data_IF_736141165431
#
_entry.id   IF_736141165431
#
_cell.length_a   1.000
_cell.length_b   1.000
_cell.length_c   1.000
_cell.angle_alpha   90.00
_cell.angle_beta   90.00
_cell.angle_gamma   90.00
#
_symmetry.space_group_name_H-M   'P 1'
#
loop_
_entity.id
_entity.type
_entity.pdbx_description
1 polymer ?
#
# COMPACT_ATOMS: atom_id res chain seq x y z
N UNK A 1 13.48 -12.92 25.08
CA UNK A 1 13.27 -11.64 25.21
C UNK A 1 14.46 -11.11 24.34
N UNK A 2 14.81 -10.36 25.11
CA UNK A 2 15.77 -9.03 24.44
C UNK A 2 16.60 -9.86 23.00
N UNK A 3 16.87 -11.07 23.28
CA UNK A 3 17.75 -12.05 22.30
C UNK A 3 17.04 -11.86 20.98
N UNK A 4 16.11 -12.39 21.23
CA UNK A 4 14.85 -12.51 19.46
C UNK A 4 14.24 -11.02 19.10
N UNK A 5 13.79 -10.32 19.85
CA UNK A 5 13.97 -8.84 19.39
C UNK A 5 15.25 -8.55 18.68
N UNK A 6 16.32 -8.62 18.96
CA UNK A 6 17.45 -8.01 18.23
C UNK A 6 17.86 -8.92 17.54
N UNK A 7 17.88 -10.32 17.21
CA UNK A 7 17.49 -11.33 15.80
C UNK A 7 16.76 -10.64 14.92
N UNK A 8 15.71 -10.21 15.17
CA UNK A 8 14.50 -10.16 14.51
C UNK A 8 14.91 -8.01 14.15
N UNK A 9 15.58 -7.56 14.85
CA UNK A 9 16.34 -6.25 14.01
C UNK A 9 17.04 -6.35 13.07
N UNK A 10 17.88 -7.22 13.83
CA UNK A 10 19.28 -7.48 12.70
C UNK A 10 18.80 -8.10 10.88
N UNK A 11 17.74 -9.08 11.22
CA UNK A 11 17.17 -9.67 9.69
C UNK A 11 16.21 -8.48 9.29
N UNK A 12 15.67 -7.89 10.26
CA UNK A 12 15.01 -6.31 9.01
C UNK A 12 16.63 -5.74 9.03
N UNK A 13 17.62 -5.19 9.34
CA UNK A 13 18.59 -4.22 8.74
C UNK A 13 19.30 -5.10 7.74
N UNK A 14 19.22 -6.41 7.47
CA UNK A 14 19.67 -7.33 6.15
C UNK A 14 18.79 -6.87 5.42
N UNK A 15 17.65 -6.93 5.52
CA UNK A 15 16.64 -6.64 4.67
C UNK A 15 16.67 -5.03 3.78
N UNK A 16 16.85 -4.08 5.13
CA UNK A 16 16.88 -2.93 4.46
C UNK A 16 18.20 -2.37 3.77
N UNK A 17 19.32 -3.37 4.16
CA UNK A 17 20.45 -3.60 3.65
C UNK A 17 20.30 -3.84 1.75
N UNK A 18 19.52 -5.43 1.57
CA UNK A 18 19.31 -5.30 0.26
C UNK A 18 18.20 -4.22 -0.56
N UNK A 19 17.29 -3.50 0.17
CA UNK A 19 16.55 -2.52 -0.45
C UNK A 19 17.49 -1.61 -0.70
N UNK A 20 18.89 -0.81 0.15
CA UNK A 20 19.74 -0.05 -0.53
C UNK A 20 20.38 -0.25 -2.08
N UNK A 21 20.74 -1.85 -1.96
CA UNK A 21 21.40 -2.35 -3.06
C UNK A 21 20.29 -2.42 -4.52
N UNK A 22 19.33 -2.37 -4.08
CA UNK A 22 18.14 -2.69 -5.44
C UNK A 22 17.74 -1.31 -5.65
N UNK A 23 17.44 -0.43 -4.93
CA UNK A 23 17.32 0.80 -5.49
C UNK A 23 17.47 1.46 -6.71
N UNK A 24 17.26 2.06 -7.48
CA UNK A 24 18.25 3.41 -8.37
C UNK A 24 18.77 4.06 -7.38
N UNK A 25 20.14 4.21 -8.00
CA UNK A 25 20.90 5.23 -7.05
C UNK A 25 20.35 6.72 -7.67
N UNK A 26 20.52 7.07 -6.44
CA UNK A 26 19.83 9.12 -6.37
C UNK A 26 18.57 8.97 -6.71
N UNK A 27 17.53 7.61 -6.96
CA UNK A 27 16.25 7.65 -6.95
C UNK A 27 15.15 8.40 -5.79
N UNK A 28 14.67 9.53 -6.09
CA UNK A 28 13.62 9.96 -5.12
C UNK A 28 12.45 9.11 -5.02
N UNK A 29 11.76 9.33 -3.76
CA UNK A 29 10.76 8.06 -3.53
C UNK A 29 9.69 9.08 -3.07
N UNK A 30 8.14 8.91 -3.36
CA UNK A 30 6.92 9.55 -2.99
C UNK A 30 6.04 8.75 -2.87
N UNK A 31 5.29 9.14 -1.29
CA UNK A 31 4.30 7.83 -1.07
C UNK A 31 3.19 8.38 -1.65
N UNK A 32 2.15 7.46 -2.31
CA UNK A 32 1.00 8.15 -3.10
C UNK A 32 0.03 7.56 -2.26
N UNK A 33 0.06 6.72 -1.06
CA UNK A 33 -1.21 6.27 0.21
C UNK A 33 -0.88 6.28 1.72
N UNK A 34 -1.00 7.06 2.22
CA UNK A 34 -1.05 7.13 3.37
C UNK A 34 -1.84 7.80 4.82
N UNK A 35 -1.89 7.46 5.63
CA UNK A 35 -2.89 7.79 6.50
C UNK A 35 -2.17 8.62 8.06
N UNK A 36 -3.07 9.60 8.78
CA UNK A 36 -2.76 10.00 9.93
C UNK A 36 -3.76 9.84 11.05
N UNK A 37 -3.76 10.00 11.90
CA UNK A 37 -4.84 9.90 13.03
C UNK A 37 -5.08 8.61 13.58
N UNK A 38 -6.59 8.41 13.99
CA UNK A 38 -6.74 7.33 14.85
C UNK A 38 -7.92 6.59 13.95
N UNK A 39 -7.39 5.34 13.91
CA UNK A 39 -8.63 4.36 12.89
C UNK A 39 -9.54 3.60 13.91
N UNK A 40 -10.86 3.71 13.79
CA UNK A 40 -11.62 2.74 14.50
C UNK A 40 -11.47 1.49 14.39
N UNK A 41 -10.49 0.76 13.58
CA UNK A 41 -10.08 -0.36 14.10
C UNK A 41 -8.72 -0.48 15.01
N UNK A 42 -8.41 0.67 15.37
CA UNK A 42 -7.40 0.44 16.43
C UNK A 42 -5.95 0.62 15.95
N UNK A 43 -5.65 1.07 14.22
CA UNK A 43 -4.53 1.65 14.04
C UNK A 43 -4.43 2.62 14.49
N UNK A 44 -3.66 3.11 14.28
CA UNK A 44 -2.70 5.04 14.53
C UNK A 44 -1.35 5.17 13.54
N UNK A 45 -1.97 6.06 13.19
CA UNK A 45 -0.75 7.07 11.91
C UNK A 45 -0.42 7.70 12.80
N UNK A 46 0.86 7.69 13.32
CA UNK A 46 1.49 8.82 14.09
C UNK A 46 2.46 9.79 13.73
N UNK A 47 1.89 10.71 13.11
CA UNK A 47 3.04 11.97 12.49
C UNK A 47 4.60 11.94 12.87
N UNK A 48 4.98 11.58 14.01
CA UNK A 48 6.61 11.90 14.42
C UNK A 48 7.27 10.58 14.13
N UNK A 49 6.35 9.33 14.53
CA UNK A 49 6.71 8.09 13.57
C UNK A 49 6.70 8.13 12.47
N UNK A 50 5.92 8.67 11.37
CA UNK A 50 6.07 9.20 9.86
C UNK A 50 6.93 9.75 9.50
N UNK A 51 7.20 10.51 9.94
CA UNK A 51 8.48 11.96 10.23
C UNK A 51 9.34 10.62 9.42
N UNK A 52 10.25 10.25 11.11
CA UNK A 52 11.30 9.38 11.09
C UNK A 52 11.30 8.37 10.47
N UNK A 53 10.15 7.77 9.78
CA UNK A 53 10.46 6.21 8.75
C UNK A 53 10.57 7.39 7.61
N UNK A 54 9.87 8.38 6.81
CA UNK A 54 10.33 9.31 6.28
C UNK A 54 11.73 9.35 5.82
N UNK A 55 12.07 10.11 6.84
CA UNK A 55 13.63 10.32 6.94
C UNK A 55 14.78 9.20 6.73
N UNK A 56 14.35 7.68 7.29
CA UNK A 56 15.11 7.31 7.84
C UNK A 56 14.87 6.64 5.83
N UNK A 57 14.09 6.06 5.28
CA UNK A 57 13.59 5.84 4.41
C UNK A 57 14.18 6.89 2.47
N UNK A 58 14.53 7.83 2.85
CA UNK A 58 14.89 9.20 2.12
C UNK A 58 13.40 9.32 1.29
N UNK A 59 12.23 9.03 1.67
CA UNK A 59 10.63 9.32 0.89
C UNK A 59 10.44 10.82 1.34
N UNK A 60 10.64 11.80 -0.14
CA UNK A 60 10.70 12.88 0.07
C UNK A 60 9.73 13.79 0.29
N UNK A 61 8.47 13.38 0.07
CA UNK A 61 6.74 13.69 0.29
C UNK A 61 6.16 12.36 -0.45
N UNK A 62 4.62 12.93 0.34
CA UNK A 62 3.38 11.82 -0.14
C UNK A 62 2.31 12.42 0.06
N UNK A 63 1.14 11.65 -0.43
CA UNK A 63 -0.09 12.00 -0.39
C UNK A 63 -0.35 11.22 1.16
N UNK A 64 -1.15 12.00 2.04
CA UNK A 64 -1.72 11.98 3.15
C UNK A 64 -3.37 12.32 3.02
N UNK A 65 -4.02 11.54 4.41
CA UNK A 65 -5.28 12.01 4.32
C UNK A 65 -5.47 11.32 5.86
N UNK A 66 -6.45 11.33 6.39
CA UNK A 66 -7.22 10.86 7.84
C UNK A 66 -7.97 9.81 7.77
N UNK A 67 -7.73 8.76 9.19
CA UNK A 67 -8.21 7.28 8.96
C UNK A 67 -9.61 7.60 9.40
N UNK A 68 -10.25 6.39 9.44
CA UNK A 68 -11.70 6.25 9.71
C UNK A 68 -11.90 6.62 11.53
N UNK A 69 -11.43 7.87 11.62
CA UNK A 69 -11.81 8.36 12.62
C UNK A 69 -12.86 8.38 14.02
N UNK A 70 -12.76 7.95 15.18
CA UNK A 70 -14.27 8.11 15.93
C UNK A 70 -14.77 9.40 15.81
N UNK A 71 -13.92 10.59 15.58
CA UNK A 71 -14.59 11.80 15.59
C UNK A 71 -15.25 12.24 14.02
N UNK A 72 -15.16 11.23 13.20
CA UNK A 72 -15.61 11.99 12.06
C UNK A 72 -16.66 12.42 11.55
N UNK A 73 -17.66 12.46 12.58
CA UNK A 73 -18.71 13.04 12.52
C UNK A 73 -18.73 14.35 13.48
N UNK A 74 -19.28 16.03 12.11
CA UNK A 74 -20.08 15.44 11.21
C UNK A 74 -18.87 15.71 10.01
N UNK A 75 -18.81 14.75 9.04
CA UNK A 75 -17.99 14.69 7.71
C UNK A 75 -16.62 15.07 7.35
N UNK A 76 -15.89 14.26 8.58
CA UNK A 76 -14.31 14.80 8.56
C UNK A 76 -13.59 15.49 8.93
N UNK A 77 -14.94 16.70 9.28
CA UNK A 77 -14.53 18.21 9.89
C UNK A 77 -12.99 18.56 10.75
N UNK A 78 -13.09 17.61 11.84
CA UNK A 78 -11.98 17.28 12.54
C UNK A 78 -10.66 16.83 12.48
N UNK A 79 -10.70 15.98 11.78
CA UNK A 79 -10.05 14.48 11.32
C UNK A 79 -9.40 15.52 9.76
N UNK A 80 -10.10 16.15 8.97
CA UNK A 80 -9.53 17.29 7.74
C UNK A 80 -8.74 18.32 8.18
N UNK A 81 -9.22 19.00 9.46
CA UNK A 81 -8.55 20.19 9.94
C UNK A 81 -7.30 19.57 10.48
N UNK A 82 -7.03 18.41 11.28
CA UNK A 82 -5.53 18.08 12.12
C UNK A 82 -4.67 17.62 10.21
N UNK A 83 -5.92 16.97 9.40
CA UNK A 83 -4.83 16.67 7.95
C UNK A 83 -3.99 17.98 7.49
N UNK A 84 -4.86 19.01 7.36
CA UNK A 84 -4.03 20.06 6.88
C UNK A 84 -2.92 20.84 7.90
N UNK A 85 -3.41 20.54 9.07
CA UNK A 85 -2.20 20.77 10.21
C UNK A 85 -1.06 19.97 10.08
N UNK A 86 -0.84 18.90 10.16
CA UNK A 86 0.03 18.09 9.70
C UNK A 86 0.79 18.13 7.52
N UNK A 87 0.33 18.31 7.22
CA UNK A 87 0.30 19.44 6.37
C UNK A 87 1.69 20.47 5.86
N UNK A 88 1.15 21.83 6.77
CA UNK A 88 1.67 22.89 7.59
C UNK A 88 2.69 22.19 8.22
N UNK A 89 2.65 21.52 8.82
CA UNK A 89 4.01 21.51 10.25
C UNK A 89 4.72 20.61 9.22
N UNK A 90 4.74 19.96 8.06
CA UNK A 90 5.71 18.88 7.01
C UNK A 90 6.54 19.75 6.38
N UNK A 91 6.19 21.06 6.38
CA UNK A 91 6.81 22.56 5.08
C UNK A 91 6.47 21.88 3.86
N UNK A 92 5.18 20.92 4.11
CA UNK A 92 4.80 20.96 2.02
C UNK A 92 5.24 19.82 1.68
N UNK A 93 5.76 19.20 2.78
CA UNK A 93 6.16 17.17 2.37
C UNK A 93 4.79 16.43 2.48
N UNK A 94 4.85 16.68 3.16
CA UNK A 94 3.00 16.00 3.59
C UNK A 94 1.86 16.75 2.25
N UNK A 95 0.89 16.14 1.86
CA UNK A 95 0.29 16.99 0.61
C UNK A 95 -1.01 16.54 1.36
N UNK A 96 -1.84 17.36 1.73
CA UNK A 96 -3.66 16.98 2.39
C UNK A 96 -4.26 16.68 1.31
N UNK A 97 -5.26 15.06 1.46
CA UNK A 97 -6.49 15.26 0.71
C UNK A 97 -7.69 15.49 1.33
N UNK A 98 -8.70 15.73 1.25
CA UNK A 98 -9.76 15.56 2.31
C UNK A 98 -10.31 14.83 1.82
N UNK A 99 -10.73 13.47 3.47
CA UNK A 99 -11.83 12.51 3.40
C UNK A 99 -12.72 13.29 3.51
N UNK A 100 -13.94 12.08 2.05
CA UNK A 100 -15.48 13.07 2.63
C UNK A 100 -15.69 11.72 2.82
N UNK A 101 -17.06 12.25 3.78
CA UNK A 101 -18.34 11.48 3.77
C UNK A 101 -19.64 11.77 2.77
N UNK A 102 -20.03 10.85 1.86
CA UNK A 102 -21.10 11.21 0.62
C UNK A 102 -22.58 11.37 1.53
N UNK A 103 -22.32 11.31 2.48
CA UNK A 103 -23.78 11.54 3.47
C UNK A 103 -23.74 12.60 4.41
N UNK A 104 -22.96 13.56 4.45
CA UNK A 104 -22.61 14.48 5.59
C UNK A 104 -21.99 16.09 4.96
N UNK A 105 -22.88 16.48 3.38
CA UNK A 105 -22.55 17.56 2.75
C UNK A 105 -20.88 17.11 1.92
N UNK A 106 -20.71 16.60 1.39
CA UNK A 106 -19.34 16.24 0.84
C UNK A 106 -18.60 17.57 0.14
N UNK A 107 -19.58 18.25 -1.13
CA UNK A 107 -19.40 18.83 -1.33
C UNK A 107 -19.03 20.48 -0.73
N UNK A 108 -19.59 20.84 0.17
CA UNK A 108 -19.44 21.99 1.14
C UNK A 108 -18.02 21.88 1.69
N UNK A 109 -17.96 20.30 2.25
CA UNK A 109 -16.41 19.98 2.84
C UNK A 109 -15.06 20.07 1.79
N UNK A 110 -15.42 19.16 0.86
CA UNK A 110 -14.12 19.42 -0.16
C UNK A 110 -13.90 20.46 -0.57
N UNK A 111 -15.16 21.59 -0.45
CA UNK A 111 -14.71 22.91 -1.52
C UNK A 111 -14.08 23.89 -0.35
N UNK A 112 -14.24 23.75 1.03
CA UNK A 112 -13.60 24.51 2.28
C UNK A 112 -12.13 23.69 2.31
N UNK A 113 -11.81 22.56 2.27
CA UNK A 113 -10.62 21.70 2.62
C UNK A 113 -9.71 22.09 1.29
N UNK A 114 -10.30 22.25 0.05
CA UNK A 114 -9.70 22.44 -0.90
C UNK A 114 -8.74 24.30 -1.19
N UNK A 115 -10.09 24.96 -0.51
CA UNK A 115 -9.82 26.41 -0.60
C UNK A 115 -8.75 26.55 0.55
N UNK A 116 -8.67 25.57 1.95
CA UNK A 116 -8.04 25.80 2.60
C UNK A 116 -6.19 25.22 2.45
N UNK A 117 -6.07 24.57 1.44
CA UNK A 117 -4.77 24.22 0.62
C UNK A 117 -4.65 22.69 0.68
N UNK A 118 -6.25 21.51 0.39
CA UNK A 118 -6.12 20.45 0.24
C UNK A 118 -5.77 19.95 -1.01
N UNK A 119 -5.06 19.23 -1.86
CA UNK A 119 -5.19 19.19 -2.87
C UNK A 119 -4.84 17.80 -3.67
N UNK A 120 -6.09 17.21 -3.24
CA UNK A 120 -6.97 15.64 -3.21
C UNK A 120 -7.73 16.02 -2.62
N UNK A 121 -8.46 14.49 -3.12
CA UNK A 121 -9.75 14.02 -2.85
C UNK A 121 -9.68 12.31 -2.06
N UNK A 122 -9.64 11.88 -1.09
CA UNK A 122 -9.45 10.51 -0.41
C UNK A 122 -11.27 10.26 -0.60
N UNK A 123 -11.28 9.22 -0.82
CA UNK A 123 -12.76 8.25 -0.89
C UNK A 123 -12.75 6.84 -0.64
N UNK A 124 -13.46 6.34 0.38
CA UNK A 124 -13.25 4.90 0.83
C UNK A 124 -14.73 4.39 0.54
N UNK A 125 -15.30 3.41 -0.82
CA UNK A 125 -16.70 3.04 -0.79
C UNK A 125 -17.23 1.84 -0.04
N UNK A 126 -15.77 1.16 0.65
CA UNK A 126 -16.99 0.18 2.34
C UNK A 126 -17.02 1.44 3.19
N UNK A 127 -15.79 2.04 4.00
CA UNK A 127 -16.34 2.82 5.07
C UNK A 127 -17.38 3.49 4.75
N UNK A 128 -17.60 4.52 4.01
CA UNK A 128 -18.25 5.10 3.63
C UNK A 128 -19.77 4.66 3.25
N UNK A 129 -20.11 3.31 2.70
CA UNK A 129 -21.07 2.57 2.46
C UNK A 129 -21.75 3.22 1.03
N UNK A 130 -21.24 3.14 0.15
CA UNK A 130 -21.65 3.91 -0.92
C UNK A 130 -21.18 2.85 -2.46
N UNK A 131 -21.48 2.76 -3.52
CA UNK A 131 -21.05 2.32 -4.52
C UNK A 131 -20.89 3.00 -5.68
N UNK A 132 -20.12 2.46 -6.94
CA UNK A 132 -19.88 3.34 -8.10
C UNK A 132 -20.70 4.15 -9.13
N UNK A 133 -22.34 3.67 -8.60
CA UNK A 133 -23.00 4.34 -9.19
C UNK A 133 -23.80 5.44 -8.68
N UNK A 134 -23.56 5.52 -7.30
CA UNK A 134 -23.93 6.49 -6.81
C UNK A 134 -23.83 8.08 -7.10
N UNK A 135 -25.26 8.51 -7.57
CA UNK A 135 -25.14 9.78 -8.38
C UNK A 135 -24.47 11.06 -7.31
N UNK A 136 -24.00 11.03 -5.71
CA UNK A 136 -23.18 11.79 -5.44
C UNK A 136 -21.92 12.06 -5.46
N UNK A 137 -21.59 10.86 -5.98
CA UNK A 137 -19.89 10.82 -7.22
C UNK A 137 -20.03 12.12 -7.92
N UNK A 138 -20.77 12.05 -9.04
CA UNK A 138 -21.01 13.13 -10.18
C UNK A 138 -20.47 14.61 -9.66
N UNK A 139 -20.95 15.18 -8.46
CA UNK A 139 -20.73 16.39 -8.30
C UNK A 139 -18.75 16.64 -7.72
N UNK A 140 -18.57 15.28 -7.05
CA UNK A 140 -17.28 15.73 -6.37
C UNK A 140 -16.54 15.16 -7.50
N UNK A 141 -16.53 13.92 -8.56
CA UNK A 141 -15.66 14.39 -9.57
C UNK A 141 -15.53 15.62 -10.71
N UNK A 142 -16.31 16.21 -10.82
CA UNK A 142 -16.64 17.30 -11.21
C UNK A 142 -15.78 18.30 -10.74
N UNK A 143 -16.04 18.72 -9.21
CA UNK A 143 -14.88 19.41 -8.55
C UNK A 143 -13.78 18.95 -8.65
N UNK A 144 -13.23 17.52 -8.66
CA UNK A 144 -12.10 17.39 -8.71
C UNK A 144 -11.53 17.90 -10.16
N UNK A 145 -12.22 17.46 -11.43
CA UNK A 145 -12.11 18.26 -12.73
C UNK A 145 -11.46 19.47 -12.67
N UNK A 146 -12.84 20.64 -12.25
CA UNK A 146 -12.38 22.06 -12.11
C UNK A 146 -10.78 22.49 -11.37
N UNK A 147 -11.35 21.87 -10.10
CA UNK A 147 -10.14 22.25 -9.36
C UNK A 147 -8.26 21.66 -9.31
N UNK A 148 -8.59 20.74 -10.36
CA UNK A 148 -7.53 19.86 -11.08
C UNK A 148 -6.58 19.05 -9.95
N UNK A 149 -6.94 18.67 -9.55
CA UNK A 149 -7.08 17.77 -7.58
C UNK A 149 -7.50 16.30 -8.37
N UNK A 150 -6.00 15.63 -8.24
CA UNK A 150 -6.62 13.88 -7.98
C UNK A 150 -7.65 13.51 -7.22
N UNK A 151 -8.56 12.32 -7.46
CA UNK A 151 -9.24 11.90 -6.41
C UNK A 151 -8.46 10.08 -6.25
N UNK A 152 -8.40 10.22 -5.02
CA UNK A 152 -8.21 8.86 -4.55
C UNK A 152 -9.20 7.33 -3.67
N UNK A 153 -9.24 6.94 -4.62
CA UNK A 153 -10.27 5.41 -4.22
C UNK A 153 -9.73 4.25 -3.85
N UNK A 154 -10.35 4.09 -2.69
CA UNK A 154 -10.31 2.56 -2.42
C UNK A 154 -10.27 1.43 -3.39
N UNK A 155 -9.77 1.20 -3.76
CA UNK A 155 -9.84 -0.49 -4.97
C UNK A 155 -9.43 -1.72 -4.14
N UNK A 156 -9.43 -1.99 -3.29
CA UNK A 156 -8.74 -3.19 -2.06
C UNK A 156 -10.29 -3.77 -1.83
N UNK A 157 -9.47 -5.17 -0.89
CA UNK A 157 -10.30 -5.94 -0.49
C UNK A 157 -11.56 -5.84 0.06
N UNK A 158 -12.89 -6.58 0.34
CA UNK A 158 -13.99 -6.32 0.70
C UNK A 158 -14.93 -4.83 -0.26
N UNK A 159 -14.64 -4.67 -1.38
CA UNK A 159 -15.84 -3.82 -2.01
C UNK A 159 -16.23 -4.85 -3.46
N UNK A 160 -17.45 -5.15 -3.58
CA UNK A 160 -18.29 -5.83 -5.11
C UNK A 160 -17.14 -5.14 -6.13
N UNK A 161 -17.50 -5.82 -7.26
CA UNK A 161 -17.05 -5.11 -8.71
C UNK A 161 -17.31 -3.78 -8.50
N UNK A 162 -16.31 -2.44 -8.66
CA UNK A 162 -16.09 -1.54 -9.22
C UNK A 162 -15.84 -0.81 -10.12
N UNK A 163 -15.17 -2.14 -11.17
CA UNK A 163 -14.70 -1.02 -12.72
C UNK A 163 -15.64 -0.81 -13.55
N UNK A 164 -16.72 -1.27 -14.17
CA UNK A 164 -18.10 -0.35 -14.80
C UNK A 164 -18.42 0.72 -14.10
N UNK A 165 -18.79 0.67 -13.08
CA UNK A 165 -19.15 2.21 -12.09
C UNK A 165 -18.19 3.53 -12.27
N UNK A 166 -16.56 3.00 -12.12
CA UNK A 166 -15.60 4.10 -12.17
C UNK A 166 -15.50 4.03 -13.35
N UNK A 167 -15.67 2.97 -14.90
CA UNK A 167 -14.87 3.54 -15.61
C UNK A 167 -15.83 4.43 -16.68
N UNK A 168 -17.46 4.29 -16.40
CA UNK A 168 -18.44 5.61 -16.76
C UNK A 168 -18.15 6.70 -15.62
N UNK A 169 -17.62 6.81 -14.52
CA UNK A 169 -17.38 8.23 -13.91
C UNK A 169 -15.99 9.01 -14.77
N UNK A 170 -14.99 8.47 -14.63
CA UNK A 170 -13.82 8.37 -16.04
C UNK A 170 -14.49 9.12 -17.55
N UNK A 171 -15.30 8.43 -17.88
CA UNK A 171 -15.86 8.64 -19.35
C UNK A 171 -16.49 10.43 -19.32
N UNK A 172 -17.23 10.58 -18.38
CA UNK A 172 -18.34 11.59 -17.86
C UNK A 172 -17.53 12.59 -17.47
N UNK A 173 -16.18 12.30 -16.96
CA UNK A 173 -15.60 13.44 -16.19
C UNK A 173 -14.26 13.26 -16.63
N UNK A 174 -13.64 13.50 -17.83
CA UNK A 174 -12.59 13.19 -18.55
C UNK A 174 -11.36 13.94 -17.81
N UNK A 175 -11.72 14.89 -17.32
CA UNK A 175 -10.66 16.39 -16.70
C UNK A 175 -10.35 15.76 -15.71
N UNK A 176 -11.07 15.00 -14.95
CA UNK A 176 -10.32 14.25 -13.11
C UNK A 176 -9.44 13.20 -13.52
N UNK A 177 -8.41 13.48 -12.75
CA UNK A 177 -7.45 12.48 -12.33
C UNK A 177 -7.93 11.60 -11.58
N UNK A 178 -7.67 10.08 -11.39
CA UNK A 178 -8.21 9.27 -10.49
C UNK A 178 -6.79 8.05 -10.32
N UNK A 179 -6.97 8.26 -8.79
CA UNK A 179 -5.96 7.18 -8.49
C UNK A 179 -6.65 6.24 -7.80
N UNK A 180 -6.27 4.69 -8.44
CA UNK A 180 -7.16 3.79 -7.49
C UNK A 180 -5.87 3.11 -6.70
N UNK A 181 -6.58 2.67 -5.68
CA UNK A 181 -5.41 2.15 -4.52
C UNK A 181 -5.49 0.77 -4.26
N UNK A 182 -4.47 0.05 -4.03
CA UNK A 182 -4.20 -1.28 -3.46
C UNK A 182 -4.02 -2.16 -5.04
N UNK A 183 -3.90 -1.14 -6.04
CA UNK A 183 -3.40 -2.07 -7.41
C UNK A 183 -4.63 -2.18 -7.89
N UNK A 184 -5.99 -1.63 -7.14
CA UNK A 184 -7.39 -2.29 -8.00
C UNK A 184 -7.51 -3.75 -7.48
N UNK A 185 -7.16 -4.67 -6.72
CA UNK A 185 -7.48 -6.04 -6.52
C UNK A 185 -8.56 -6.48 -6.22
N UNK A 186 -9.07 -5.35 -5.75
CA UNK A 186 -11.38 -5.70 -5.36
C UNK A 186 -11.90 -6.17 -7.04
N UNK A 187 -11.29 -5.86 -8.26
CA UNK A 187 -11.57 -5.53 -9.67
C UNK A 187 -10.90 -5.49 -10.35
N UNK A 188 -9.20 -6.00 -10.54
CA UNK A 188 -8.53 -5.60 -11.13
C UNK A 188 -8.22 -6.07 -12.67
N UNK A 189 -8.86 -7.11 -12.84
CA UNK A 189 -9.25 -8.05 -14.79
C UNK A 189 -9.98 -7.03 -15.40
N UNK A 190 -11.01 -6.51 -14.60
CA UNK A 190 -12.39 -5.25 -15.44
C UNK A 190 -11.46 -4.24 -15.32
N UNK A 191 -11.06 -3.93 -13.97
CA UNK A 191 -10.26 -2.17 -14.00
C UNK A 191 -9.58 -2.21 -15.13
N UNK A 192 -8.62 -2.99 -15.33
CA UNK A 192 -7.30 -2.90 -16.03
C UNK A 192 -8.12 -2.97 -17.88
N UNK A 193 -9.10 -3.71 -18.02
CA UNK A 193 -9.89 -3.80 -19.51
C UNK A 193 -10.24 -3.13 -19.61
N UNK A 194 -10.73 -1.79 -18.51
CA UNK A 194 -11.55 -0.23 -18.70
C UNK A 194 -10.79 0.35 -19.01
N UNK A 195 -9.29 0.32 -18.07
CA UNK A 195 -8.28 1.86 -18.02
C UNK A 195 -6.69 1.83 -18.09
N UNK A 196 -6.71 0.40 -18.35
CA UNK A 196 -5.38 0.04 -18.64
C UNK A 196 -5.20 1.35 -20.16
N UNK A 197 -4.10 1.94 -20.63
CA UNK A 197 -3.92 2.76 -21.67
C UNK A 197 -4.75 4.16 -21.66
N UNK A 198 -5.33 4.72 -20.75
CA UNK A 198 -6.38 5.48 -20.26
C UNK A 198 -5.61 6.56 -19.21
N UNK A 199 -5.21 7.79 -20.17
CA UNK A 199 -4.32 8.97 -19.47
C UNK A 199 -5.24 9.49 -18.22
N UNK A 200 -4.70 9.56 -16.67
CA UNK A 200 -6.06 9.85 -16.24
C UNK A 200 -5.76 9.41 -15.54
N UNK A 201 -6.21 7.97 -15.13
CA UNK A 201 -6.37 6.86 -14.53
C UNK A 201 -4.97 6.09 -14.14
N UNK A 202 -4.42 6.05 -12.32
CA UNK A 202 -3.49 6.21 -12.32
C UNK A 202 -3.78 4.44 -10.98
N UNK A 203 -2.57 4.23 -10.37
CA UNK A 203 -2.71 3.04 -9.58
C UNK A 203 -1.72 3.34 -8.68
N UNK A 204 -1.93 2.61 -6.86
CA UNK A 204 -1.00 2.69 -6.26
C UNK A 204 -0.49 0.93 -6.09
N UNK A 205 0.54 0.74 -5.64
CA UNK A 205 1.10 -0.73 -5.43
C UNK A 205 0.71 -1.36 -4.00
N UNK A 206 -0.11 -0.46 -3.17
CA UNK A 206 -0.11 -0.62 -1.83
C UNK A 206 -1.05 -1.95 -1.45
N UNK A 207 -0.43 -3.50 -2.08
CA UNK A 207 -0.77 -4.60 -2.06
C UNK A 207 -0.05 -5.37 -0.69
N UNK A 208 -0.30 -6.27 -0.43
CA UNK A 208 0.38 -7.72 0.50
C UNK A 208 0.70 -8.73 -0.18
N UNK A 209 0.24 -8.91 -1.35
CA UNK A 209 0.57 -9.91 -2.33
C UNK A 209 1.28 -9.38 -3.37
N UNK A 210 2.70 -10.44 -3.25
CA UNK A 210 3.59 -10.08 -4.28
C UNK A 210 3.24 -10.77 -5.73
N UNK A 211 1.59 -12.03 -5.70
CA UNK A 211 1.45 -12.16 -6.75
C UNK A 211 0.56 -11.91 -7.46
N UNK A 212 -0.29 -10.72 -6.53
CA UNK A 212 -1.26 -9.72 -7.01
C UNK A 212 -0.60 -8.65 -7.66
N UNK A 213 0.84 -8.34 -7.46
CA UNK A 213 1.37 -7.24 -8.18
C UNK A 213 2.34 -7.71 -9.49
N UNK A 214 2.50 -8.90 -9.31
CA UNK A 214 3.17 -9.63 -10.48
C UNK A 214 2.17 -9.68 -11.68
N UNK A 215 0.38 -10.20 -11.36
CA UNK A 215 -0.66 -9.79 -12.23
C UNK A 215 -0.76 -8.20 -12.77
N UNK A 216 -0.81 -7.54 -11.78
CA UNK A 216 -1.45 -6.26 -11.68
C UNK A 216 -0.13 -5.76 -13.05
N UNK A 217 0.99 -6.00 -13.13
CA UNK A 217 1.93 -5.00 -13.88
C UNK A 217 1.51 -5.70 -15.42
N UNK A 218 1.38 -7.01 -15.28
CA UNK A 218 0.89 -7.81 -16.72
C UNK A 218 -0.03 -6.92 -17.68
N UNK A 219 -0.67 -5.77 -16.55
CA UNK A 219 -2.35 -5.42 -17.29
C UNK A 219 -2.21 -4.10 -17.27
N UNK A 220 -1.65 -3.64 -16.64
CA UNK A 220 -1.53 -1.61 -16.46
C UNK A 220 -0.22 -1.30 -17.16
N UNK A 221 0.10 -0.54 -17.70
CA UNK A 221 1.05 0.35 -18.01
C UNK A 221 2.60 1.17 -17.18
N UNK A 222 3.53 0.89 -17.29
CA UNK A 222 4.28 1.05 -16.25
C UNK A 222 4.11 2.65 -15.91
N UNK A 223 3.15 3.68 -16.79
CA UNK A 223 3.36 5.01 -16.44
C UNK A 223 1.83 5.62 -15.66
N UNK A 224 0.73 4.43 -15.85
CA UNK A 224 -0.07 4.36 -14.66
C UNK A 224 0.12 4.25 -13.19
N UNK A 225 1.35 3.59 -12.69
CA UNK A 225 2.09 2.90 -11.66
C UNK A 225 2.54 3.81 -10.89
N UNK A 226 2.11 3.94 -9.63
CA UNK A 226 2.82 5.00 -8.51
C UNK A 226 3.34 3.83 -7.17
N UNK A 227 4.39 3.99 -6.50
CA UNK A 227 4.88 3.48 -5.18
C UNK A 227 3.75 3.63 -4.14
N UNK A 228 2.86 3.05 -2.92
CA UNK A 228 2.62 3.32 -2.04
C UNK A 228 2.88 2.21 -0.86
N UNK A 229 3.16 2.79 0.76
CA UNK A 229 3.44 2.26 1.47
C UNK A 229 1.62 1.69 1.94
N UNK A 230 0.91 2.45 2.39
CA UNK A 230 -0.52 2.81 3.26
C UNK A 230 -0.23 2.30 4.14
N UNK A 231 0.85 3.32 5.02
CA UNK A 231 1.12 3.59 6.38
C UNK A 231 -0.33 4.22 7.30
N UNK A 232 -0.68 3.79 8.49
CA UNK A 232 0.37 2.49 9.11
C UNK A 232 0.01 1.35 9.08
N UNK A 233 -0.85 1.10 7.56
CA UNK A 233 -0.67 -0.51 7.47
C UNK A 233 0.27 -1.20 6.78
N UNK A 234 0.70 -0.69 5.60
CA UNK A 234 2.46 -0.91 5.29
C UNK A 234 3.37 -0.59 6.26
N UNK A 235 4.68 -1.23 6.08
CA UNK A 235 5.48 -0.97 6.65
C UNK A 235 7.04 -1.50 6.20
N UNK A 236 8.28 -0.32 6.61
CA UNK A 236 9.18 -0.76 6.09
C UNK A 236 10.57 -1.45 6.61
N UNK A 237 10.91 -2.45 5.70
CA UNK A 237 11.22 -2.06 4.27
C UNK A 237 10.49 -2.61 3.55
N UNK A 238 9.47 -3.66 4.14
CA UNK A 238 8.40 -4.43 3.35
C UNK A 238 7.77 -4.06 2.08
N UNK A 239 7.05 -2.86 2.34
CA UNK A 239 6.21 -2.69 1.28
C UNK A 239 7.09 -1.83 0.22
N UNK A 240 8.62 -1.09 0.42
CA UNK A 240 9.27 -0.93 -0.84
C UNK A 240 9.76 -2.03 -1.53
N UNK A 241 10.19 -3.05 -0.54
CA UNK A 241 10.81 -4.55 -1.23
C UNK A 241 9.78 -4.71 -2.10
N UNK A 242 8.35 -5.26 -1.58
CA UNK A 242 7.29 -5.96 -2.04
C UNK A 242 7.31 -5.24 -3.57
N UNK A 243 7.21 -3.81 -3.85
CA UNK A 243 6.80 -3.28 -4.94
C UNK A 243 8.54 -3.02 -5.86
N UNK A 244 9.42 -3.40 -5.16
CA UNK A 244 10.78 -3.12 -5.97
C UNK A 244 11.02 -4.55 -6.56
N UNK A 245 10.82 -5.29 -5.57
CA UNK A 245 11.39 -7.32 -6.08
C UNK A 245 10.19 -7.50 -6.70
N UNK A 246 8.76 -6.85 -7.16
CA UNK A 246 8.04 -7.66 -8.01
C UNK A 246 7.97 -6.83 -9.19
N UNK A 247 8.03 -5.18 -9.41
CA UNK A 247 8.38 -5.02 -10.45
C UNK A 247 9.83 -4.75 -11.42
N UNK A 248 10.86 -5.47 -10.64
CA UNK A 248 12.21 -5.62 -11.06
C UNK A 248 11.73 -7.06 -12.00
N UNK A 249 11.09 -8.33 -11.23
CA UNK A 249 10.71 -9.43 -11.95
C UNK A 249 9.66 -9.13 -13.22
N UNK A 250 8.99 -8.46 -12.75
CA UNK A 250 7.73 -7.83 -13.79
C UNK A 250 8.68 -7.57 -15.66
N UNK A 251 10.02 -6.91 -15.73
CA UNK A 251 10.80 -6.25 -16.58
C UNK A 251 11.09 -4.70 -15.82
N UNK A 252 10.46 -4.16 -15.07
CA UNK A 252 11.03 -2.89 -15.04
C UNK A 252 12.42 -2.45 -15.09
N UNK A 253 12.90 -1.20 -15.80
CA UNK A 253 14.46 -0.78 -15.44
C UNK A 253 13.98 0.31 -14.75
N UNK A 254 15.46 0.67 -14.76
CA UNK A 254 15.75 2.43 -14.21
C UNK A 254 15.15 3.47 -14.12
N UNK A 255 13.74 3.11 -15.56
CA UNK A 255 13.39 4.41 -16.14
C UNK A 255 12.10 3.82 -15.49
N UNK A 256 11.28 3.07 -15.28
CA UNK A 256 10.22 2.64 -15.08
C UNK A 256 10.16 2.56 -13.20
N UNK A 257 10.91 2.36 -12.81
CA UNK A 257 11.04 2.13 -11.41
C UNK A 257 11.32 3.60 -11.06
N UNK A 258 11.91 4.70 -11.38
CA UNK A 258 12.10 6.53 -11.07
C UNK A 258 10.94 6.42 -11.51
N UNK A 259 9.79 6.48 -12.41
CA UNK A 259 8.38 6.64 -12.77
C UNK A 259 7.86 6.39 -11.29
N UNK A 260 7.43 4.85 -11.76
CA UNK A 260 6.83 4.68 -10.07
C UNK A 260 7.20 4.99 -8.73
N UNK A 261 8.44 5.30 -8.45
CA UNK A 261 8.64 5.55 -7.31
C UNK A 261 8.41 6.95 -6.91
N UNK A 262 8.91 8.07 -7.88
CA UNK A 262 8.37 9.07 -7.50
C UNK A 262 8.01 9.86 -8.82
N UNK A 263 8.25 9.53 -9.94
CA UNK A 263 8.28 10.60 -11.19
C UNK A 263 6.42 10.89 -11.27
N UNK A 264 6.04 9.72 -11.38
CA UNK A 264 4.55 10.18 -12.04
C UNK A 264 3.55 10.94 -10.61
N UNK A 265 4.04 10.68 -9.42
CA UNK A 265 3.54 11.19 -8.37
C UNK A 265 3.56 12.77 -8.31
N UNK A 266 5.54 12.89 -8.66
CA UNK A 266 5.61 14.26 -8.47
C UNK A 266 5.19 15.15 -9.78
N UNK A 267 5.01 14.32 -10.74
CA UNK A 267 4.06 15.62 -11.87
C UNK A 267 2.93 15.86 -11.21
N UNK A 268 2.08 14.40 -11.02
CA UNK A 268 0.77 14.75 -10.66
C UNK A 268 0.75 16.37 -9.56
N UNK A 269 2.00 16.03 -8.45
CA UNK A 269 1.69 16.56 -7.07
C UNK A 269 2.14 18.45 -7.77
N UNK A 270 2.89 18.17 -8.59
CA UNK A 270 2.91 19.97 -9.37
C UNK A 270 2.50 20.04 -10.36
N UNK A 271 1.40 19.23 -10.80
CA UNK A 271 0.37 19.81 -12.14
C UNK A 271 1.23 19.79 -13.04
N UNK A 272 1.91 18.82 -13.75
CA UNK A 272 2.78 19.28 -14.85
C UNK A 272 1.78 17.57 -15.72
N UNK A 273 2.07 17.94 -16.96
CA UNK A 273 1.61 16.64 -17.90
C UNK A 273 2.06 14.92 -17.56
N UNK A 274 0.71 14.12 -16.69
CA UNK A 274 1.22 12.89 -16.94
C UNK A 274 1.43 12.12 -18.58
N UNK A 275 2.47 11.42 -18.33
CA UNK A 275 3.03 10.80 -19.45
C UNK A 275 1.91 9.77 -20.01
N UNK A 276 1.95 9.70 -21.75
CA UNK A 276 0.92 9.06 -22.48
C UNK A 276 1.21 7.42 -21.55
N UNK A 277 0.40 6.65 -21.28
CA UNK A 277 0.65 5.12 -21.03
C UNK A 277 1.14 4.59 -22.29
N UNK A 278 1.83 3.37 -22.08
CA UNK A 278 2.47 2.76 -23.16
C UNK A 278 1.84 1.64 -22.73
N UNK A 279 2.27 -0.24 -23.17
CA UNK A 279 2.12 -1.01 -23.14
C UNK A 279 2.19 -1.35 -21.43
N UNK A 280 1.62 -2.23 -20.76
CA UNK A 280 1.83 -3.08 -19.44
C UNK A 280 3.24 -4.09 -19.84
N UNK A 281 3.91 -4.01 -18.75
CA UNK A 281 5.30 -4.99 -18.36
C UNK A 281 5.10 -6.00 -17.59
N UNK A 282 4.87 -7.22 -17.36
CA UNK A 282 5.04 -8.05 -16.79
C UNK A 282 5.14 -9.76 -17.21
N UNK A 283 5.01 -10.53 -16.87
CA UNK A 283 4.95 -12.08 -16.53
C UNK A 283 4.17 -12.89 -17.19
N UNK A 284 3.57 -13.25 -18.36
CA UNK A 284 2.18 -14.28 -18.62
C UNK A 284 2.16 -15.22 -17.66
N UNK A 285 3.26 -15.45 -16.75
CA UNK A 285 3.45 -16.45 -15.87
C UNK A 285 4.61 -16.72 -15.11
N UNK A 286 4.00 -17.00 -13.49
CA UNK A 286 5.04 -17.42 -12.28
C UNK A 286 5.78 -18.47 -12.32
N UNK A 287 7.13 -18.73 -13.10
CA UNK A 287 8.09 -19.33 -12.72
C UNK A 287 9.00 -19.55 -11.37
N UNK A 288 8.91 -20.65 -10.56
CA UNK A 288 8.66 -20.95 -9.69
C UNK A 288 9.07 -22.60 -9.24
N UNK A 289 10.19 -23.25 -8.11
CA UNK A 289 9.90 -24.21 -7.67
C UNK A 289 8.73 -24.48 -7.04
N UNK A 290 8.52 -26.17 -6.87
CA UNK A 290 7.21 -26.46 -6.29
C UNK A 290 7.77 -26.19 -4.36
N UNK A 291 9.01 -25.86 -4.14
CA UNK A 291 9.00 -25.83 -2.51
C UNK A 291 8.34 -24.35 -2.68
N UNK A 292 8.92 -23.12 -3.16
CA UNK A 292 8.76 -21.84 -2.74
C UNK A 292 7.15 -21.86 -3.20
N UNK A 293 6.68 -22.37 -4.17
CA UNK A 293 5.42 -22.12 -4.22
C UNK A 293 4.32 -22.79 -2.84
N UNK A 294 5.03 -23.86 -2.57
CA UNK A 294 4.25 -24.45 -1.02
C UNK A 294 4.92 -23.13 -0.03
N UNK A 295 5.58 -23.07 -0.31
CA UNK A 295 6.17 -21.72 1.43
C UNK A 295 5.19 -20.55 0.93
N UNK A 296 5.16 -20.31 -0.49
CA UNK A 296 4.19 -18.54 -0.02
C UNK A 296 2.53 -19.21 -0.03
N UNK A 297 2.25 -20.68 -0.36
CA UNK A 297 0.84 -21.03 -0.40
C UNK A 297 0.70 -20.91 1.20
N UNK A 298 1.75 -21.81 2.25
CA UNK A 298 1.07 -21.33 3.63
C UNK A 298 1.73 -20.73 4.24
N UNK A 299 2.03 -19.21 3.74
CA UNK A 299 2.50 -17.92 4.55
C UNK A 299 0.89 -17.12 4.04
N UNK A 300 0.76 -17.23 2.59
CA UNK A 300 -0.84 -16.58 2.26
C UNK A 300 -2.09 -17.45 3.05
N UNK A 301 -1.68 -18.57 3.41
CA UNK A 301 -3.14 -18.49 4.51
C UNK A 301 -2.85 -18.09 5.56
N UNK A 302 -1.70 -18.05 6.22
CA UNK A 302 -1.20 -18.03 7.66
C UNK A 302 -1.63 -16.53 8.04
N UNK A 303 -1.71 -15.64 7.09
CA UNK A 303 -1.44 -14.06 7.05
C UNK A 303 -3.17 -13.53 6.90
N UNK A 304 -4.16 -14.05 6.80
CA UNK A 304 -5.60 -13.67 7.18
C UNK A 304 -5.62 -14.34 8.86
N UNK A 305 -5.22 -15.24 8.93
CA UNK A 305 -5.28 -15.98 10.19
C UNK A 305 -4.76 -15.32 11.86
N UNK A 306 -3.55 -14.37 11.15
CA UNK A 306 -3.00 -13.85 12.23
C UNK A 306 -3.61 -12.55 12.13
N UNK A 307 -4.34 -12.09 10.88
CA UNK A 307 -5.19 -10.48 11.26
C UNK A 307 -6.28 -11.02 12.31
N UNK A 308 -6.84 -11.87 11.85
CA UNK A 308 -8.37 -12.30 12.67
C UNK A 308 -7.80 -13.35 14.29
N UNK A 309 -6.55 -13.19 14.20
CA UNK A 309 -5.86 -13.70 15.36
C UNK A 309 -7.03 -15.38 15.55
N UNK A 310 -6.83 -16.25 14.71
CA UNK A 310 -7.66 -17.36 14.47
C UNK A 310 -6.46 -18.33 14.89
N UNK A 311 -6.93 -19.48 15.74
CA UNK A 311 -5.67 -20.90 15.81
C UNK A 311 -5.22 -20.78 14.00
N UNK A 312 -4.40 -21.79 14.65
CA UNK A 312 -3.60 -22.47 13.77
C UNK A 312 -2.63 -21.85 12.29
N UNK A 313 -2.55 -20.52 12.80
CA UNK A 313 -0.87 -19.74 12.25
C UNK A 313 -0.01 -19.84 12.69
N UNK A 314 -0.01 -20.24 13.48
CA UNK A 314 1.67 -21.24 14.05
C UNK A 314 1.82 -22.64 13.32
N UNK A 315 0.54 -23.72 13.13
CA UNK A 315 0.36 -24.81 12.51
C UNK A 315 1.04 -24.59 10.73
N UNK A 316 0.33 -23.54 9.99
CA UNK A 316 1.05 -22.69 8.54
C UNK A 316 2.72 -22.59 8.88
N UNK A 317 3.12 -21.62 9.49
CA UNK A 317 4.49 -21.56 9.91
C UNK A 317 5.13 -22.63 9.93
N UNK A 318 4.93 -23.48 10.62
CA UNK A 318 5.71 -24.80 10.70
C UNK A 318 5.86 -25.85 9.95
N UNK A 319 4.52 -25.40 8.87
CA UNK A 319 4.48 -26.51 7.24
C UNK A 319 5.86 -25.68 6.28
N UNK A 320 5.46 -24.32 6.37
CA UNK A 320 6.67 -23.42 5.94
C UNK A 320 8.01 -23.22 6.41
N UNK A 321 8.37 -23.73 7.58
CA UNK A 321 9.55 -23.92 8.02
C UNK A 321 9.72 -25.38 7.51
N UNK A 322 9.63 -26.66 7.73
CA UNK A 322 9.76 -27.45 7.44
C UNK A 322 9.72 -27.67 5.64
N UNK A 323 9.05 -27.00 5.11
CA UNK A 323 9.43 -27.08 3.46
C UNK A 323 10.66 -26.30 2.82
N UNK A 324 11.06 -24.82 3.94
CA UNK A 324 12.26 -24.86 3.49
C UNK A 324 13.13 -25.49 4.11
N UNK A 325 13.71 -26.70 4.99
CA UNK A 325 14.42 -27.43 5.18
C UNK A 325 14.32 -28.65 3.95
N UNK A 326 13.54 -28.96 2.88
CA UNK A 326 13.80 -29.91 2.32
C UNK A 326 15.21 -29.82 1.43
N UNK A 327 15.25 -30.65 0.76
CA UNK A 327 16.73 -30.83 -0.16
C UNK A 327 15.97 -30.03 -1.82
N UNK A 328 17.14 -28.80 -1.70
CA UNK A 328 16.77 -27.52 -3.20
C UNK A 328 17.64 -27.21 -3.87
N UNK A 329 17.72 -26.69 -5.08
CA UNK A 329 18.60 -25.82 -5.62
C UNK A 329 18.37 -24.44 -5.45
N UNK A 330 17.95 -23.67 -4.43
CA UNK A 330 17.23 -22.65 -4.19
C UNK A 330 17.89 -22.07 -2.11
N UNK A 331 19.51 -22.88 -2.14
CA UNK A 331 19.14 -23.55 -0.54
C UNK A 331 19.49 -22.18 0.59
N UNK A 332 19.89 -21.36 -0.25
CA UNK A 332 20.46 -20.17 0.54
C UNK A 332 18.91 -18.88 0.61
N UNK A 333 18.04 -19.13 -0.74
CA UNK A 333 17.02 -18.50 -0.74
C UNK A 333 16.19 -19.11 0.81
N UNK A 334 15.79 -20.62 0.66
CA UNK A 334 15.45 -21.21 1.69
C UNK A 334 15.52 -21.21 3.25
N UNK A 335 16.82 -21.27 2.91
CA UNK A 335 17.63 -20.64 4.27
C UNK A 335 16.91 -19.30 5.18
N UNK A 336 17.19 -18.51 4.13
CA UNK A 336 17.08 -16.86 4.72
C UNK A 336 15.01 -16.82 5.06
N UNK A 337 14.65 -17.27 4.24
CA UNK A 337 13.19 -17.91 4.94
C UNK A 337 13.06 -18.44 5.41
N UNK A 338 13.27 -19.80 5.87
CA UNK A 338 13.17 -20.28 7.56
C UNK A 338 13.65 -19.55 8.61
N UNK A 339 14.79 -19.07 8.83
CA UNK A 339 15.42 -17.87 9.37
C UNK A 339 14.01 -17.15 9.83
N UNK A 340 13.57 -16.40 8.94
CA UNK A 340 12.90 -15.15 8.95
C UNK A 340 11.61 -16.21 9.92
N UNK A 341 11.20 -17.20 9.71
CA UNK A 341 10.03 -18.05 9.80
C UNK A 341 10.26 -18.05 11.34
N UNK A 342 11.11 -19.06 11.59
CA UNK A 342 11.85 -19.76 12.90
C UNK A 342 11.60 -18.45 13.96
N UNK A 343 12.47 -16.93 13.94
CA UNK A 343 12.01 -15.98 14.26
C UNK A 343 10.60 -15.79 14.33
N UNK A 344 10.06 -15.64 13.79
CA UNK A 344 8.35 -14.91 13.69
C UNK A 344 7.51 -16.64 14.71
N UNK A 345 7.95 -17.69 14.93
CA UNK A 345 7.60 -17.88 15.77
C UNK A 345 8.01 -17.99 17.17
N UNK A 346 8.95 -18.18 17.24
CA UNK A 346 9.88 -18.08 18.33
C UNK A 346 9.38 -16.71 19.11
N UNK A 347 9.01 -15.41 18.65
CA UNK A 347 8.41 -14.48 19.14
C UNK A 347 7.04 -14.52 19.24
N UNK A 348 6.26 -15.38 18.48
CA UNK A 348 4.96 -15.32 18.81
C UNK A 348 4.29 -16.32 20.14
N UNK A 349 5.52 -17.39 20.62
CA UNK A 349 4.98 -18.07 21.53
C UNK A 349 5.93 -17.20 22.74
N UNK A 350 6.45 -15.83 22.69
CA UNK A 350 6.56 -15.54 23.98
C UNK A 350 5.65 -14.44 23.79
N UNK A 351 5.04 -14.12 23.03
CA UNK A 351 3.58 -13.43 23.26
C UNK A 351 2.99 -13.29 24.89
N UNK A 352 2.04 -14.38 25.10
CA UNK A 352 1.65 -14.85 26.52
C UNK A 352 2.47 -14.02 27.64
N UNK A 353 4.05 -13.76 27.74
CA UNK A 353 4.70 -13.72 28.53
C UNK A 353 4.31 -11.91 28.11
N UNK A 354 4.78 -11.13 27.61
CA UNK A 354 4.37 -9.94 27.56
C UNK A 354 2.90 -9.28 28.51
N UNK A 355 3.32 -8.33 29.44
CA UNK A 355 1.86 -8.13 30.26
C UNK A 355 1.53 -6.30 29.65
N UNK A 356 2.28 -5.90 28.94
CA UNK A 356 1.89 -4.36 28.27
C UNK A 356 0.64 -4.94 27.32
N UNK A 357 -0.34 -4.12 27.04
CA UNK A 357 -0.72 -4.34 25.15
C UNK A 357 -0.57 -3.77 24.27
N UNK A 358 0.64 -2.64 25.19
CA UNK A 358 1.74 -1.56 24.02
C UNK A 358 2.70 -2.49 23.05
N UNK A 359 3.32 -3.52 23.87
CA UNK A 359 4.67 -4.19 23.66
C UNK A 359 4.29 -5.63 23.27
N UNK A 360 2.80 -5.78 23.18
CA UNK A 360 1.96 -6.87 22.54
C UNK A 360 1.44 -6.36 20.78
N UNK A 361 1.43 -5.27 20.69
CA UNK A 361 1.07 -4.84 19.57
C UNK A 361 2.06 -4.99 18.23
N UNK A 362 3.11 -4.30 19.42
CA UNK A 362 4.59 -3.71 18.49
C UNK A 362 4.84 -5.43 17.95
N UNK A 363 4.94 -6.40 19.25
CA UNK A 363 5.28 -7.89 18.84
C UNK A 363 4.95 -8.29 17.54
N UNK A 364 3.53 -8.05 17.71
CA UNK A 364 2.55 -8.62 16.35
C UNK A 364 3.13 -7.92 14.80
N UNK A 365 3.39 -6.92 15.22
CA UNK A 365 3.53 -5.87 13.79
C UNK A 365 4.92 -6.85 13.07
N UNK A 366 6.20 -6.67 14.50
CA UNK A 366 7.18 -7.61 14.33
C UNK A 366 7.15 -9.13 13.35
N UNK A 367 6.30 -9.39 14.15
CA UNK A 367 6.12 -11.20 13.47
C UNK A 367 5.47 -11.22 12.43
N UNK A 368 4.52 -10.17 11.66
CA UNK A 368 3.64 -10.01 10.87
C UNK A 368 4.63 -9.24 9.86
N UNK A 369 5.77 -8.11 9.95
CA UNK A 369 6.92 -7.95 9.18
C UNK A 369 7.67 -9.19 8.56
N UNK A 370 8.41 -9.97 9.62
CA UNK A 370 8.94 -11.42 9.01
C UNK A 370 8.36 -12.28 8.27
N UNK A 371 6.66 -12.48 8.76
CA UNK A 371 6.16 -13.21 7.99
C UNK A 371 5.87 -12.62 6.06
N UNK A 372 6.07 -11.38 6.16
CA UNK A 372 5.45 -10.67 5.01
C UNK A 372 7.02 -10.78 3.97
N UNK A 373 8.25 -10.49 5.16
CA UNK A 373 9.57 -10.77 4.33
C UNK A 373 9.71 -11.99 3.70
N UNK A 374 9.25 -13.06 4.53
CA UNK A 374 8.99 -14.33 3.90
C UNK A 374 8.69 -14.46 2.71
N UNK A 375 7.31 -14.10 2.50
CA UNK A 375 6.75 -14.38 1.71
C UNK A 375 7.07 -13.18 0.10
N UNK A 376 7.47 -12.25 0.36
CA UNK A 376 8.10 -11.40 -0.61
C UNK A 376 9.10 -12.29 -1.07
N UNK A 377 9.87 -13.21 -0.30
CA UNK A 377 11.19 -13.65 -0.84
C UNK A 377 10.58 -14.91 -1.96
N UNK A 378 9.63 -15.27 -1.15
CA UNK A 378 9.10 -17.11 -1.63
C UNK A 378 8.73 -16.89 -3.22
N UNK A 379 8.40 -15.32 -3.35
CA UNK A 379 7.49 -15.27 -4.66
C UNK A 379 8.80 -14.40 -6.13
N UNK A 380 9.86 -13.44 -5.14
CA UNK A 380 10.70 -12.74 -6.23
C UNK A 380 12.15 -13.79 -5.99
N UNK A 381 12.51 -14.29 -5.40
CA UNK A 381 13.75 -14.86 -5.80
C UNK A 381 14.38 -15.15 -6.64
#
# INVERSE_FOLDING_TARGET
MADLEARAHELTERYEAELRRILPPGADMFDVHLHLGNDIDGMVGDYDELEAVMQAHGISRAFMFCLDEPDRHPAFKAANDRTLAYAARSNGRLIPFVRLDLNEDPIAEATRCLDAGARGIKLHPRAQRFDMADGRLEPVFALAAERRVPILIHGGRGLPPIAEGLAGLVERHPGATLIIAHAGIADMAELARYTAGRKGVLFDTSTWSPVDLLDFYRQIPPEQVMWASDYPYGQQPGSLLIALKTAIRAGYRDRELRAMLAGTANALADGEPLPEPSSPIGPDSLDQSIQLARVHQYLSMATPLLWTRQPDTMALLTLAITTCAERNRHQEITDRIRELLEVARDLWDELPQLTSDPDRLDRVRLIFRMIHLADIESVTA
#
